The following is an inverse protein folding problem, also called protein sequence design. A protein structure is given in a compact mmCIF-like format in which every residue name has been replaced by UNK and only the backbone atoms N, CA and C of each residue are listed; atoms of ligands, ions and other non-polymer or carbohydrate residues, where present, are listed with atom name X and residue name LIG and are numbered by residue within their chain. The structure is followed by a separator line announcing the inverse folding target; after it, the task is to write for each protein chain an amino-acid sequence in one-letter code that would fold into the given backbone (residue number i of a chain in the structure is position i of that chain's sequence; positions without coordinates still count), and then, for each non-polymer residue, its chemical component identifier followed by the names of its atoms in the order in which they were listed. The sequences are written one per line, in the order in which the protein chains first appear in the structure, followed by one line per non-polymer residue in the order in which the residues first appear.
data_IF_198291370272
#
_entry.id   IF_198291370272
#
_cell.length_a   1.000
_cell.length_b   1.000
_cell.length_c   1.000
_cell.angle_alpha   90.00
_cell.angle_beta   90.00
_cell.angle_gamma   90.00
#
_symmetry.space_group_name_H-M   'P 1'
#
loop_
_entity.id
_entity.type
_entity.pdbx_description
1 polymer ?
#
# COMPACT_ATOMS: atom_id res chain seq x y z
N UNK A 1 -1.53 15.19 4.14
CA UNK A 1 -1.86 14.22 4.14
C UNK A 1 -2.65 14.14 2.66
N UNK A 2 -2.37 13.40 1.57
CA UNK A 2 -3.04 13.08 0.79
C UNK A 2 -3.15 13.83 -0.80
N UNK A 3 -1.83 14.49 -0.62
CA UNK A 3 -1.00 15.15 -1.79
C UNK A 3 -0.68 14.58 -2.69
N UNK A 4 -1.51 14.24 -3.83
CA UNK A 4 -0.82 13.59 -5.07
C UNK A 4 -0.79 14.58 -6.36
N UNK A 5 0.24 13.75 -7.31
CA UNK A 5 0.73 14.67 -8.58
C UNK A 5 -0.35 14.19 -9.69
N UNK A 6 -0.56 14.83 -10.74
CA UNK A 6 -1.58 14.97 -11.75
C UNK A 6 -1.65 13.99 -12.66
N UNK A 7 -2.65 13.47 -13.04
CA UNK A 7 -3.16 12.69 -14.16
C UNK A 7 -2.50 11.35 -14.01
N UNK A 8 -3.28 9.88 -14.53
CA UNK A 8 -3.55 8.45 -14.74
C UNK A 8 -4.69 8.51 -15.55
N UNK A 9 -4.14 7.51 -17.00
CA UNK A 9 -5.00 6.96 -17.44
C UNK A 9 -4.81 5.40 -18.24
N UNK A 10 -5.84 4.49 -17.87
CA UNK A 10 -5.62 3.06 -18.14
C UNK A 10 -4.44 2.36 -18.11
N UNK A 11 -4.35 2.10 -16.96
CA UNK A 11 -3.95 0.84 -15.84
C UNK A 11 -2.22 0.69 -16.30
N UNK A 12 -1.57 2.09 -16.47
CA UNK A 12 -0.26 2.19 -16.62
C UNK A 12 1.19 1.84 -15.82
N UNK A 13 2.22 2.22 -15.72
CA UNK A 13 3.04 2.36 -14.57
C UNK A 13 3.00 3.94 -13.96
N UNK A 14 2.92 3.46 -12.51
CA UNK A 14 2.87 4.57 -11.72
C UNK A 14 3.75 5.57 -12.04
N UNK A 15 3.50 6.97 -12.37
CA UNK A 15 4.31 7.95 -12.15
C UNK A 15 4.63 8.00 -11.12
N UNK A 16 6.14 8.18 -11.15
CA UNK A 16 7.16 8.43 -9.95
C UNK A 16 6.21 9.70 -8.60
N UNK A 17 6.30 9.28 -7.69
CA UNK A 17 5.81 9.98 -6.47
C UNK A 17 4.32 10.05 -6.86
N UNK A 18 3.80 9.77 -7.77
CA UNK A 18 1.97 9.98 -7.64
C UNK A 18 1.45 9.28 -6.43
N UNK A 19 1.78 8.20 -5.71
CA UNK A 19 1.15 7.59 -4.87
C UNK A 19 1.95 7.49 -3.66
N UNK A 20 2.23 8.56 -3.03
CA UNK A 20 3.64 8.62 -1.82
C UNK A 20 3.26 8.27 -0.67
N UNK A 21 1.77 7.42 -0.20
CA UNK A 21 1.43 6.87 0.61
C UNK A 21 1.52 5.24 0.39
N UNK A 22 1.88 4.70 -0.77
CA UNK A 22 2.22 3.19 -1.14
C UNK A 22 3.39 2.67 -0.26
N UNK A 23 2.99 1.69 0.25
CA UNK A 23 4.33 0.92 1.14
C UNK A 23 4.05 -0.51 0.58
N UNK A 24 5.41 -0.89 0.00
CA UNK A 24 5.33 -2.99 0.42
C UNK A 24 5.65 -3.01 1.84
N UNK A 25 4.65 -3.98 2.00
CA UNK A 25 4.98 -4.78 3.41
C UNK A 25 5.38 -5.94 3.12
N UNK A 26 6.94 -6.32 3.52
CA UNK A 26 7.63 -7.43 2.94
C UNK A 26 8.53 -8.41 4.57
N UNK A 27 8.75 -9.84 4.04
CA UNK A 27 9.44 -10.66 5.09
C UNK A 27 10.84 -10.96 4.28
N UNK A 28 11.77 -11.19 4.92
CA UNK A 28 12.81 -11.74 4.21
C UNK A 28 13.24 -10.89 2.87
N UNK A 29 13.12 -9.68 2.75
CA UNK A 29 13.22 -8.60 1.84
C UNK A 29 12.37 -9.09 0.37
N UNK A 30 11.07 -9.76 0.51
CA UNK A 30 10.13 -9.98 -0.45
C UNK A 30 8.94 -9.03 -0.06
N UNK A 31 8.59 -8.53 -1.02
CA UNK A 31 6.95 -8.30 -0.82
C UNK A 31 6.18 -9.31 -1.11
N UNK A 32 5.28 -9.05 0.09
CA UNK A 32 3.97 -9.98 0.33
C UNK A 32 2.70 -9.40 0.32
N UNK A 33 2.57 -8.16 0.50
CA UNK A 33 1.39 -7.47 0.94
C UNK A 33 1.90 -5.64 0.06
N UNK A 34 0.68 -4.78 -0.36
CA UNK A 34 0.52 -3.82 0.07
C UNK A 34 0.28 -3.21 1.09
N UNK A 35 0.21 -1.90 1.32
CA UNK A 35 -0.36 -0.71 2.40
C UNK A 35 -0.34 0.50 2.24
N UNK A 36 -0.73 1.19 2.69
CA UNK A 36 -1.07 2.47 3.00
C UNK A 36 0.30 3.21 3.98
N UNK A 37 0.87 4.48 3.76
CA UNK A 37 1.38 5.09 5.32
C UNK A 37 -0.03 5.94 5.43
N UNK A 38 -0.36 6.31 6.79
CA UNK A 38 -0.78 7.33 7.45
C UNK A 38 -0.65 8.17 8.83
N UNK A 39 0.16 7.78 8.86
CA UNK A 39 1.03 8.52 9.95
C UNK A 39 2.79 8.39 9.60
N UNK A 40 3.74 9.33 10.15
CA UNK A 40 4.83 9.19 10.38
C UNK A 40 5.42 7.86 11.31
N UNK A 41 4.49 7.23 12.13
CA UNK A 41 4.65 5.93 12.55
C UNK A 41 3.65 4.52 12.53
N UNK A 42 3.25 5.11 11.50
CA UNK A 42 1.67 4.25 10.99
C UNK A 42 1.70 3.76 9.71
N UNK A 43 1.28 2.27 9.46
CA UNK A 43 0.85 1.41 8.16
C UNK A 43 -0.43 1.22 8.05
N UNK A 44 -1.47 1.11 7.53
CA UNK A 44 -2.54 0.16 7.45
C UNK A 44 -2.36 -0.57 6.03
N UNK A 45 -2.66 -1.19 6.38
CA UNK A 45 -2.81 -2.99 5.95
C UNK A 45 -3.92 -3.95 5.76
N UNK A 46 -4.22 -5.18 5.32
CA UNK A 46 -4.52 -6.18 5.72
C UNK A 46 -4.54 -6.90 6.88
N UNK A 47 -5.18 -7.75 7.44
CA UNK A 47 -5.08 -8.30 8.80
C UNK A 47 -4.71 -9.69 7.89
N UNK A 48 -5.02 -10.43 6.92
CA UNK A 48 -4.73 -11.51 6.31
C UNK A 48 -3.11 -11.38 6.33
N UNK A 49 -2.82 -10.18 5.96
CA UNK A 49 -1.37 -10.39 5.33
C UNK A 49 -0.28 -10.44 6.34
N UNK A 50 -0.83 -10.49 7.98
CA UNK A 50 -0.10 -10.54 8.71
C UNK A 50 0.09 -12.20 9.35
N UNK A 51 1.21 -13.00 9.18
CA UNK A 51 1.37 -14.18 9.50
C UNK A 51 2.80 -14.36 10.68
N UNK A 52 1.79 -14.74 11.81
CA UNK A 52 2.40 -15.71 12.86
C UNK A 52 3.55 -14.72 13.29
N UNK A 53 4.84 -15.27 14.17
CA UNK A 53 5.85 -13.97 14.32
C UNK A 53 7.04 -14.12 13.57
N UNK A 54 6.41 -13.34 12.68
CA UNK A 54 7.64 -13.28 11.14
C UNK A 54 7.95 -11.94 11.56
N UNK A 55 9.15 -11.39 10.93
CA UNK A 55 9.64 -10.38 11.07
C UNK A 55 9.50 -9.32 9.44
N UNK A 56 8.71 -8.68 9.75
CA UNK A 56 8.08 -7.27 8.77
C UNK A 56 9.34 -6.34 8.64
N UNK A 57 9.08 -5.78 7.43
CA UNK A 57 9.65 -4.64 6.91
C UNK A 57 9.04 -3.90 6.10
N UNK A 58 8.78 -2.30 6.17
CA UNK A 58 7.91 -1.70 5.29
C UNK A 58 9.34 -0.82 4.51
N UNK A 59 8.86 -1.13 3.13
CA UNK A 59 9.57 -0.37 2.04
C UNK A 59 8.50 0.69 1.59
N UNK A 60 9.11 2.09 1.44
CA UNK A 60 8.29 2.97 0.63
C UNK A 60 8.88 3.87 0.11
N UNK A 61 8.70 5.02 -0.74
CA UNK A 61 9.81 6.01 -1.63
C UNK A 61 10.03 5.99 -2.81
N UNK A 62 9.53 4.36 -3.34
CA UNK A 62 10.15 4.13 -4.79
C UNK A 62 9.05 3.08 -5.29
N UNK A 63 8.97 3.26 -6.70
CA UNK A 63 7.82 2.63 -7.32
C UNK A 63 8.41 1.03 -7.60
N UNK A 64 9.46 0.89 -7.71
CA UNK A 64 10.45 -0.89 -8.44
C UNK A 64 10.23 -1.42 -6.95
N UNK A 65 9.90 -2.44 -6.67
CA UNK A 65 10.42 -3.53 -5.42
C UNK A 65 11.91 -3.86 -5.40
N UNK A 66 12.34 -4.17 -6.53
CA UNK A 66 13.64 -4.34 -6.40
C UNK A 66 14.69 -3.31 -6.81
N UNK A 67 14.58 -2.38 -6.87
CA UNK A 67 15.46 -1.07 -7.06
C UNK A 67 15.25 -0.37 -5.43
N UNK A 68 17.10 -0.44 -5.47
CA UNK A 68 17.40 0.29 -4.20
C UNK A 68 17.85 2.11 -4.90
N UNK A 69 16.69 3.04 -5.25
CA UNK A 69 16.43 4.01 -5.23
C UNK A 69 17.19 4.91 -3.64
N UNK A 70 17.96 5.91 -3.86
CA UNK A 70 18.30 7.16 -3.05
C UNK A 70 17.34 7.28 -2.13
N UNK A 71 16.28 7.32 -2.90
CA UNK A 71 14.57 7.52 -2.32
C UNK A 71 13.93 6.39 -1.50
N UNK A 72 14.22 5.48 -1.42
CA UNK A 72 13.63 4.38 -1.39
C UNK A 72 14.05 4.42 0.24
N UNK A 73 12.95 3.88 1.32
CA UNK A 73 13.36 3.53 2.53
C UNK A 73 12.98 2.07 2.91
N UNK A 74 13.49 1.72 3.81
CA UNK A 74 13.32 0.51 4.40
C UNK A 74 13.06 0.43 6.06
N UNK A 75 12.06 0.56 6.61
CA UNK A 75 12.48 1.15 8.02
C UNK A 75 11.13 -0.25 8.59
N UNK A 76 11.79 -1.45 9.75
CA UNK A 76 11.66 -2.00 10.55
C UNK A 76 9.94 -2.04 11.31
N UNK A 77 9.46 -2.92 11.36
CA UNK A 77 7.89 -2.78 11.90
C UNK A 77 8.43 -3.51 12.76
N UNK A 78 7.91 -2.83 14.34
CA UNK A 78 8.19 -2.84 15.65
C UNK A 78 6.70 -4.03 16.48
N UNK A 79 5.79 -3.68 15.91
CA UNK A 79 4.55 -4.04 16.54
C UNK A 79 3.31 -4.14 15.25
N UNK A 80 2.64 -4.86 15.43
CA UNK A 80 1.75 -4.91 14.58
C UNK A 80 0.07 -5.09 15.21
N UNK A 81 -0.92 -4.28 15.34
CA UNK A 81 -2.56 -4.56 15.84
C UNK A 81 -3.15 -4.87 14.47
N UNK A 82 -3.45 -5.90 15.25
CA UNK A 82 -4.22 -6.92 14.30
C UNK A 82 -6.08 -6.33 14.86
N UNK A 83 -6.95 -6.05 13.94
CA UNK A 83 -8.24 -5.49 14.42
C UNK A 83 -8.82 -6.81 15.35
N UNK A 84 -9.16 -6.54 16.38
CA UNK A 84 -10.01 -7.80 17.39
C UNK A 84 -10.72 -8.65 16.95
N UNK A 85 -11.39 -8.25 16.12
CA UNK A 85 -12.80 -8.96 14.94
C UNK A 85 -12.21 -9.41 13.62
N UNK A 86 -11.27 -9.32 13.56
CA UNK A 86 -10.67 -10.00 12.26
C UNK A 86 -10.96 -11.95 12.48
N UNK A 87 -11.80 -12.35 11.33
CA UNK A 87 -11.89 -13.63 11.01
C UNK A 87 -11.39 -14.28 9.56
N UNK A 88 -10.34 -14.99 9.54
CA UNK A 88 -9.90 -15.61 8.13
C UNK A 88 -10.87 -16.85 7.71
N UNK A 89 -11.98 -17.35 8.55
CA UNK A 89 -12.44 -18.12 8.22
C UNK A 89 -13.83 -18.04 7.86
N UNK A 90 -14.19 -18.34 6.50
CA UNK A 90 -15.39 -18.62 6.31
C UNK A 90 -15.35 -16.89 5.35
N UNK A 91 -16.52 -15.89 5.97
CA UNK A 91 -16.20 -14.82 5.00
C UNK A 91 -15.16 -14.17 5.71
N UNK A 92 -14.08 -13.35 5.47
CA UNK A 92 -13.26 -12.15 5.39
C UNK A 92 -14.04 -11.08 6.00
N UNK A 93 -13.83 -11.01 7.67
CA UNK A 93 -14.29 -9.47 8.06
C UNK A 93 -13.64 -8.98 8.82
N UNK A 94 -13.28 -7.58 9.32
CA UNK A 94 -12.78 -6.71 9.44
C UNK A 94 -11.37 -7.18 9.03
N UNK A 95 -11.05 -7.19 8.08
CA UNK A 95 -9.78 -7.25 7.37
C UNK A 95 -8.64 -6.15 7.39
N UNK A 96 -8.18 -5.61 8.21
CA UNK A 96 -7.65 -4.66 8.64
C UNK A 96 -6.48 -4.93 10.05
N UNK A 97 -5.52 -4.10 9.36
CA UNK A 97 -4.12 -4.45 10.89
C UNK A 97 -3.82 -2.71 10.47
N UNK A 98 -2.59 -2.45 11.63
CA UNK A 98 -1.81 -1.53 11.45
C UNK A 98 -0.79 -1.98 12.11
N UNK A 99 0.45 -1.51 11.27
CA UNK A 99 2.07 -1.80 11.47
C UNK A 99 2.60 -0.87 11.86
N UNK A 100 3.10 -0.59 13.25
CA UNK A 100 3.80 0.15 13.90
C UNK A 100 5.21 0.20 13.38
N UNK A 101 5.92 1.55 12.74
CA UNK A 101 7.17 1.33 12.04
C UNK A 101 8.23 1.16 13.50
N UNK A 102 9.41 0.77 13.35
CA UNK A 102 10.62 1.24 14.26
C UNK A 102 10.58 2.15 14.56
N UNK A 103 11.20 3.29 13.45
CA UNK A 103 11.59 4.85 13.51
C UNK A 103 10.37 5.79 12.47
N UNK A 104 10.41 6.98 13.11
CA UNK A 104 9.44 7.93 12.39
C UNK A 104 10.43 7.99 10.62
N UNK A 105 9.30 7.56 9.84
CA UNK A 105 9.78 8.30 8.50
C UNK A 105 9.64 9.71 8.10
N UNK A 106 10.45 10.33 7.95
CA UNK A 106 10.46 11.98 7.51
C UNK A 106 9.68 11.94 6.06
N UNK A 107 8.79 12.77 5.92
CA UNK A 107 7.90 13.40 4.66
C UNK A 107 9.03 13.93 3.51
N UNK A 108 8.49 13.57 2.29
CA UNK A 108 9.23 14.25 1.56
C UNK A 108 8.30 14.46 0.26
N UNK A 109 8.72 14.41 -0.71
CA UNK A 109 7.92 14.58 -2.13
C UNK A 109 7.47 13.04 -2.56
N UNK A 110 8.18 12.08 -1.88
CA UNK A 110 8.18 10.48 -2.44
C UNK A 110 7.18 9.46 -1.28
N UNK A 111 7.38 10.22 -0.24
CA UNK A 111 7.00 9.75 1.08
C UNK A 111 5.78 10.36 1.42
N UNK A 112 4.30 10.41 1.57
CA UNK A 112 3.36 11.35 2.14
C UNK A 112 2.17 10.57 2.85
N UNK A 113 2.14 10.60 3.91
CA UNK A 113 0.10 10.10 4.58
C UNK A 113 -0.42 10.32 3.51
N UNK A 114 -1.27 9.09 3.41
CA UNK A 114 -2.93 8.83 3.26
C UNK A 114 -4.30 9.73 3.66
N UNK A 115 -4.86 10.65 3.53
CA UNK A 115 -6.06 10.84 4.08
C UNK A 115 -6.91 9.96 4.45
N UNK A 116 -7.05 9.83 6.26
CA UNK A 116 -8.25 8.76 6.42
C UNK A 116 -9.70 9.58 6.04
N UNK A 117 -10.75 8.47 5.89
CA UNK A 117 -12.10 9.30 5.83
C UNK A 117 -12.81 9.10 7.19
N UNK A 118 -13.11 10.29 7.26
CA UNK A 118 -14.19 10.71 8.57
C UNK A 118 -15.23 9.45 9.06
N UNK A 119 -15.90 9.15 9.78
CA UNK A 119 -16.26 7.64 10.16
C UNK A 119 -17.32 7.65 9.22
N UNK A 120 -18.43 8.66 9.15
CA UNK A 120 -19.69 9.03 8.62
C UNK A 120 -19.60 8.95 7.35
N UNK A 121 -18.55 9.40 6.62
CA UNK A 121 -18.02 9.29 5.09
C UNK A 121 -18.37 7.70 4.41
N UNK A 122 -19.56 7.90 3.57
CA UNK A 122 -19.60 6.87 2.02
C UNK A 122 -18.86 7.32 0.71
N UNK A 123 -18.43 6.40 0.67
CA UNK A 123 -18.50 6.58 -1.02
C UNK A 123 -19.71 5.65 -1.75
N UNK A 124 -19.92 7.35 -2.51
CA UNK A 124 -21.10 7.00 -3.41
C UNK A 124 -20.89 6.14 -4.60
N UNK A 125 -21.19 5.20 -5.48
CA UNK A 125 -21.68 4.58 -5.76
C UNK A 125 -21.32 5.58 -7.38
N UNK A 126 -20.30 4.74 -8.25
CA UNK A 126 -20.00 5.30 -8.98
C UNK A 126 -18.84 6.20 -9.60
N UNK A 127 -18.01 6.82 -7.68
CA UNK A 127 -17.34 7.32 -7.60
C UNK A 127 -15.96 6.34 -7.77
N UNK A 128 -15.01 6.86 -8.90
CA UNK A 128 -14.42 6.81 -9.62
C UNK A 128 -12.53 6.90 -8.44
N UNK A 129 -12.34 5.61 -7.98
CA UNK A 129 -11.52 5.53 -6.95
C UNK A 129 -10.23 4.58 -7.74
N UNK A 130 -8.87 4.98 -7.37
CA UNK A 130 -8.18 4.36 -7.55
C UNK A 130 -6.98 3.40 -7.06
N UNK A 131 -6.72 1.72 -7.18
CA UNK A 131 -5.89 1.24 -6.94
C UNK A 131 -4.47 1.19 -7.45
N UNK A 132 -4.02 1.00 -6.18
CA UNK A 132 -2.34 0.65 -6.65
C UNK A 132 -1.82 -0.27 -5.97
N UNK A 133 -0.69 -0.40 -6.51
CA UNK A 133 0.12 -1.90 -6.17
C UNK A 133 0.72 -2.83 -7.53
N UNK A 134 1.92 -3.48 -6.71
CA UNK A 134 2.66 -4.52 -7.20
C UNK A 134 1.86 -5.54 -8.03
N UNK A 135 0.90 -6.24 -7.41
CA UNK A 135 0.25 -7.38 -8.32
C UNK A 135 0.12 -7.11 -9.68
N UNK A 136 -0.71 -8.81 -10.18
CA UNK A 136 -0.58 -9.54 -11.17
C UNK A 136 -1.54 -8.76 -12.04
N UNK A 137 -1.74 -8.02 -13.33
CA UNK A 137 -2.54 -7.78 -13.99
C UNK A 137 -3.61 -8.37 -14.61
N UNK A 138 -3.44 -9.78 -14.88
CA UNK A 138 -4.76 -10.33 -15.35
C UNK A 138 -4.86 -11.62 -13.94
N UNK A 139 -6.35 -11.74 -14.04
CA UNK A 139 -7.08 -13.12 -13.10
C UNK A 139 -6.22 -14.60 -13.07
N UNK A 140 -5.25 -14.47 -14.09
CA UNK A 140 -4.46 -15.98 -14.98
C UNK A 140 -3.28 -15.87 -14.25
N UNK A 141 -2.76 -14.56 -13.87
CA UNK A 141 -1.30 -15.10 -12.98
C UNK A 141 -0.05 -15.22 -13.76
N UNK A 142 -0.69 -14.48 -14.97
CA UNK A 142 1.04 -14.08 -16.01
C UNK A 142 1.62 -13.14 -15.68
N UNK A 143 2.72 -12.92 -15.23
CA UNK A 143 4.00 -11.74 -15.60
C UNK A 143 3.90 -11.54 -16.68
N UNK A 144 3.39 -10.07 -17.20
CA UNK A 144 3.51 -9.58 -19.28
C UNK A 144 4.66 -9.65 -19.03
N UNK A 145 5.15 -11.10 -19.92
CA UNK A 145 6.57 -10.85 -20.57
C UNK A 145 6.60 -9.88 -21.28
N UNK A 146 7.00 -8.27 -21.12
CA UNK A 146 7.26 -7.55 -22.40
C UNK A 146 7.63 -7.81 -23.22
N UNK A 147 7.34 -8.48 -24.63
CA UNK A 147 8.12 -8.38 -25.41
C UNK A 147 9.20 -7.76 -25.69
N UNK A 148 10.92 -8.34 -25.88
CA UNK A 148 11.90 -7.98 -25.78
C UNK A 148 12.67 -7.53 -27.17
N UNK A 149 11.41 -7.00 -28.25
CA UNK A 149 12.13 -6.73 -29.66
C UNK A 149 12.34 -5.33 -30.13
N UNK A 150 12.86 -4.82 -28.75
CA UNK A 150 13.79 -2.96 -28.60
C UNK A 150 14.74 -3.00 -27.79
N UNK A 151 15.10 -4.28 -27.33
CA UNK A 151 16.12 -3.99 -26.21
C UNK A 151 17.39 -3.59 -26.87
N UNK A 152 17.40 -2.31 -26.87
CA UNK A 152 19.52 -1.78 -27.31
C UNK A 152 20.09 -2.17 -25.86
N UNK A 153 21.13 -2.20 -26.05
CA UNK A 153 22.26 -3.14 -25.24
C UNK A 153 23.01 -1.84 -24.27
N UNK A 154 21.79 -2.34 -22.33
CA UNK A 154 22.01 -1.93 -21.63
C UNK A 154 21.22 -2.36 -20.26
N UNK A 155 21.67 -3.12 -19.37
CA UNK A 155 21.06 -4.37 -18.68
C UNK A 155 20.18 -3.80 -17.90
N UNK A 156 19.05 -4.57 -17.17
CA UNK A 156 18.33 -4.16 -16.14
C UNK A 156 17.12 -4.08 -15.88
N UNK A 157 16.03 -4.76 -16.21
CA UNK A 157 14.80 -4.64 -15.55
C UNK A 157 13.99 -6.33 -15.42
N UNK A 158 13.70 -6.73 -13.98
CA UNK A 158 12.62 -7.21 -13.90
C UNK A 158 11.96 -6.64 -12.24
N UNK A 159 11.64 -5.52 -12.14
CA UNK A 159 10.75 -5.54 -10.99
C UNK A 159 9.94 -5.25 -10.85
N UNK A 160 8.71 -5.95 -10.14
CA UNK A 160 7.09 -5.48 -9.62
C UNK A 160 7.29 -3.59 -9.88
N UNK A 161 6.40 -3.38 -10.73
CA UNK A 161 5.82 -1.91 -11.02
C UNK A 161 4.60 -1.28 -10.31
N UNK A 162 4.68 -0.27 -9.48
CA UNK A 162 3.21 0.20 -8.79
C UNK A 162 2.63 0.28 -10.02
N UNK A 163 1.13 -0.65 -9.94
CA UNK A 163 -0.04 -0.07 -11.17
C UNK A 163 -0.82 0.92 -10.57
N UNK A 164 -1.46 1.48 -11.42
CA UNK A 164 -2.58 2.10 -10.67
C UNK A 164 -4.25 2.02 -12.00
N UNK A 165 -5.13 1.71 -11.00
CA UNK A 165 -6.44 1.11 -11.94
C UNK A 165 -7.07 2.32 -11.28
N UNK A 166 -8.27 2.64 -12.15
CA UNK A 166 -9.22 3.70 -12.06
C UNK A 166 -10.50 2.45 -12.11
N UNK A 167 -11.18 2.20 -10.75
CA UNK A 167 -12.58 1.47 -10.58
C UNK A 167 -13.82 2.40 -10.44
N UNK A 168 -15.09 2.27 -10.93
CA UNK A 168 -16.14 2.57 -10.31
C UNK A 168 -16.69 1.77 -9.22
N UNK A 169 -16.86 2.91 -7.96
CA UNK A 169 -17.14 2.13 -6.69
C UNK A 169 -18.52 1.59 -6.91
N UNK A 170 -18.84 0.38 -6.54
CA UNK A 170 -19.99 -0.18 -6.29
C UNK A 170 -20.24 0.48 -4.76
N UNK A 171 -22.27 0.36 -4.42
CA UNK A 171 -22.57 0.82 -3.24
C UNK A 171 -22.31 -0.02 -2.00
N UNK A 172 -22.34 0.05 -0.92
CA UNK A 172 -22.17 -1.18 0.44
C UNK A 172 -21.16 -0.87 1.42
N UNK A 173 -20.33 -0.62 1.90
CA UNK A 173 -19.51 -0.71 2.94
C UNK A 173 -19.04 0.52 3.64
N UNK A 174 -19.52 0.84 5.15
CA UNK A 174 -19.18 1.53 5.56
C UNK A 174 -17.31 0.85 6.17
N UNK A 175 -16.81 2.49 5.48
CA UNK A 175 -15.77 1.97 6.54
C UNK A 175 -15.84 2.37 7.61
N UNK A 176 -15.43 1.21 8.71
CA UNK A 176 -15.83 1.60 9.94
C UNK A 176 -14.17 2.08 10.61
N UNK A 177 -13.83 3.42 10.85
CA UNK A 177 -12.70 4.03 11.64
C UNK A 177 -12.43 3.78 13.29
N UNK A 178 -14.00 2.88 13.83
CA UNK A 178 -14.00 2.94 15.17
C UNK A 178 -12.77 2.83 16.22
N UNK A 179 -12.01 2.02 15.02
CA UNK A 179 -10.37 1.41 15.75
C UNK A 179 -9.51 2.55 15.64
N UNK A 180 -9.14 3.18 14.63
CA UNK A 180 -7.67 3.86 14.32
C UNK A 180 -7.55 5.15 15.76
N UNK A 181 -8.87 5.48 16.13
CA UNK A 181 -8.39 6.50 17.63
C UNK A 181 -8.29 5.91 18.57
N UNK A 182 -8.78 4.48 18.72
CA UNK A 182 -9.05 4.46 20.25
C UNK A 182 -7.22 3.83 20.70
N UNK A 183 -6.24 3.25 19.97
CA UNK A 183 -4.71 3.34 20.01
C UNK A 183 -4.10 4.13 19.74
N UNK A 184 -4.31 5.64 19.19
CA UNK A 184 -3.22 6.81 18.80
C UNK A 184 -3.59 7.50 19.93
N UNK A 185 -3.51 7.48 21.41
CA UNK A 185 -3.81 8.11 22.71
C UNK A 185 -2.86 9.27 22.16
N UNK A 186 -3.63 10.42 22.55
CA UNK A 186 -2.61 11.64 23.31
C UNK A 186 -1.54 11.57 24.59
N UNK A 187 -0.54 11.79 24.20
CA UNK A 187 0.02 12.57 25.10
C UNK A 187 1.04 12.99 24.00
N UNK A 188 1.50 14.43 25.59
CA UNK A 188 1.43 16.07 25.64
C UNK A 188 2.95 16.60 24.67
#
# INVERSE_FOLDING_TARGET
CGHRTSRVVGGRPAPERKWPWQVSLQINDKHICGGSLIASWWVLTAAHCIFGHMEYTVKMGDIRLMHTSRMAIKVPVRDIVIHKYFNPVGTVENDIALALLAFPVNFSSNIQPVCLPEKAFMVQAGTECWVTGWGKLDERGETVKQDGSKLGPGKGLPGALVLAYKLKGETGRQFSSKWLREEGGEDA
#
